data_IF_971106768262
#
_entry.id   IF_971106768262
#
_cell.length_a   1.000
_cell.length_b   1.000
_cell.length_c   1.000
_cell.angle_alpha   90.00
_cell.angle_beta   90.00
_cell.angle_gamma   90.00
#
_symmetry.space_group_name_H-M   'P 1'
#
loop_
_entity.id
_entity.type
_entity.pdbx_description
1 polymer ?
#
# COMPACT_ATOMS: atom_id res chain seq x y z
N UNK A 1 -8.96 -2.51 -7.06
CA UNK A 1 -7.62 -3.06 -7.38
C UNK A 1 -6.23 -2.87 -6.98
N UNK A 2 -5.70 -3.53 -5.94
CA UNK A 2 -4.11 -2.96 -5.01
C UNK A 2 -3.16 -3.54 -6.43
N UNK A 3 -2.00 -2.73 -6.20
CA UNK A 3 -0.79 -2.91 -6.86
C UNK A 3 0.52 -3.48 -6.49
N UNK A 4 1.52 -3.66 -6.48
CA UNK A 4 2.64 -3.40 -5.66
C UNK A 4 3.71 -2.52 -5.34
N UNK A 5 4.29 -2.41 -4.29
CA UNK A 5 4.90 -1.28 -4.30
C UNK A 5 5.69 -0.88 -5.23
N UNK A 6 6.58 -1.52 -5.75
CA UNK A 6 7.45 -0.97 -7.05
C UNK A 6 6.31 -0.26 -8.07
N UNK A 7 5.74 -0.46 -8.38
CA UNK A 7 4.48 -0.26 -9.41
C UNK A 7 3.95 1.22 -8.55
N UNK A 8 3.74 1.08 -7.21
CA UNK A 8 3.26 2.65 -6.51
C UNK A 8 4.17 3.15 -6.51
N UNK A 9 5.82 3.05 -6.77
CA UNK A 9 6.62 3.75 -6.65
C UNK A 9 7.03 4.66 -7.76
N UNK A 10 6.69 3.73 -9.16
CA UNK A 10 6.75 4.15 -10.70
C UNK A 10 5.80 5.12 -10.50
N UNK A 11 4.39 4.89 -10.35
CA UNK A 11 3.17 6.12 -10.22
C UNK A 11 3.96 7.09 -9.84
N UNK A 12 3.96 6.96 -8.63
CA UNK A 12 4.75 8.30 -7.93
C UNK A 12 6.07 9.05 -7.98
N UNK A 13 6.93 8.17 -8.91
CA UNK A 13 7.73 8.99 -9.98
C UNK A 13 7.65 9.91 -10.94
N UNK A 14 6.20 9.05 -11.63
CA UNK A 14 5.25 10.15 -12.90
C UNK A 14 5.28 11.49 -12.10
N UNK A 15 4.46 11.21 -10.86
CA UNK A 15 4.19 12.63 -10.50
C UNK A 15 4.92 13.35 -9.42
N UNK A 16 6.52 12.91 -9.77
CA UNK A 16 7.75 13.93 -9.55
C UNK A 16 7.78 13.65 -7.74
N UNK A 17 7.11 12.90 -7.07
CA UNK A 17 7.01 12.08 -5.58
C UNK A 17 8.33 11.31 -5.55
N UNK A 18 9.38 12.05 -4.67
CA UNK A 18 10.80 11.44 -4.37
C UNK A 18 10.42 10.33 -3.94
N UNK A 19 11.20 9.05 -4.21
CA UNK A 19 11.28 7.55 -3.97
C UNK A 19 12.48 7.21 -4.11
N UNK A 20 12.96 6.20 -3.55
CA UNK A 20 14.54 5.41 -3.61
C UNK A 20 14.26 5.04 -5.19
N UNK A 21 15.75 4.76 -5.49
CA UNK A 21 15.61 3.67 -6.42
C UNK A 21 15.70 2.50 -6.25
N UNK A 22 14.56 1.57 -6.96
CA UNK A 22 14.54 0.37 -6.96
C UNK A 22 14.39 -0.03 -8.32
N UNK A 23 14.44 -1.92 -8.09
CA UNK A 23 14.54 -2.50 -9.56
C UNK A 23 13.89 -3.62 -9.16
N UNK A 24 12.57 -4.03 -9.83
CA UNK A 24 11.93 -5.49 -9.47
C UNK A 24 12.85 -6.49 -9.68
N UNK A 25 12.63 -7.76 -9.28
CA UNK A 25 13.25 -8.81 -9.32
C UNK A 25 12.21 -10.22 -9.25
N UNK A 26 12.46 -11.03 -10.33
CA UNK A 26 11.45 -12.03 -10.41
C UNK A 26 11.80 -12.90 -9.78
N UNK A 27 13.68 -13.62 -10.16
CA UNK A 27 14.48 -14.28 -9.83
C UNK A 27 15.58 -13.45 -8.79
N UNK A 28 16.26 -15.09 -8.10
CA UNK A 28 17.56 -14.27 -7.13
C UNK A 28 18.80 -13.81 -8.37
N UNK A 29 18.78 -14.37 -9.21
CA UNK A 29 19.74 -13.68 -10.24
C UNK A 29 19.71 -12.10 -10.49
N UNK A 30 18.48 -12.43 -10.95
CA UNK A 30 17.74 -10.60 -11.49
C UNK A 30 17.93 -9.71 -10.26
N UNK A 31 17.77 -10.23 -8.80
CA UNK A 31 17.83 -9.26 -7.72
C UNK A 31 19.28 -8.67 -8.02
N UNK A 32 20.35 -9.85 -7.62
CA UNK A 32 21.87 -9.42 -7.82
C UNK A 32 22.13 -8.48 -8.99
N UNK A 33 21.19 -8.45 -9.88
CA UNK A 33 21.93 -7.89 -11.10
C UNK A 33 21.15 -6.15 -10.83
N UNK A 34 20.20 -6.47 -10.16
CA UNK A 34 19.39 -5.27 -9.79
C UNK A 34 20.36 -4.16 -8.77
N UNK A 35 20.74 -5.18 -7.64
CA UNK A 35 21.88 -4.64 -6.47
C UNK A 35 23.30 -3.95 -7.42
N UNK A 36 23.19 -4.93 -8.43
CA UNK A 36 24.69 -4.25 -9.24
C UNK A 36 24.62 -3.08 -9.95
N UNK A 37 23.49 -3.05 -10.82
CA UNK A 37 22.95 -1.59 -11.28
C UNK A 37 22.89 -0.74 -10.55
N UNK A 38 22.07 -0.70 -9.33
CA UNK A 38 21.65 0.04 -8.31
C UNK A 38 23.39 0.58 -7.67
N UNK A 39 24.31 -0.35 -7.66
CA UNK A 39 25.44 0.10 -6.79
C UNK A 39 25.36 0.38 -5.33
N UNK A 40 25.99 1.06 -4.67
CA UNK A 40 26.21 1.52 -3.47
C UNK A 40 26.61 0.32 -2.23
N UNK A 41 26.71 0.81 -0.63
CA UNK A 41 27.08 0.04 -0.14
C UNK A 41 26.09 -0.80 0.86
N UNK A 42 24.88 -0.25 0.93
CA UNK A 42 23.35 -0.70 1.44
C UNK A 42 22.77 -1.24 0.15
N UNK A 43 21.75 -2.22 -0.04
CA UNK A 43 20.60 -2.34 -0.20
C UNK A 43 18.94 -2.93 0.97
N UNK A 44 18.00 -3.05 0.20
CA UNK A 44 16.61 -3.65 0.62
C UNK A 44 16.46 -4.51 -0.02
N UNK A 45 15.76 -5.59 0.26
CA UNK A 45 15.58 -6.81 -0.05
C UNK A 45 14.00 -6.80 0.15
N UNK A 46 12.74 -6.66 -0.27
CA UNK A 46 11.69 -6.47 -0.24
C UNK A 46 10.72 -7.47 -1.12
N UNK A 47 9.46 -8.31 -0.16
CA UNK A 47 8.89 -9.19 -0.66
C UNK A 47 8.05 -8.03 -1.09
N UNK A 48 7.39 -8.40 -2.68
CA UNK A 48 6.26 -7.99 -3.00
C UNK A 48 5.20 -8.78 -3.35
N UNK A 49 4.13 -8.21 -2.25
CA UNK A 49 2.98 -8.79 -2.23
C UNK A 49 1.79 -7.38 -1.67
N UNK A 50 0.37 -7.95 -1.80
CA UNK A 50 -0.79 -6.90 -1.94
C UNK A 50 -1.44 -6.96 -0.16
N UNK A 51 -0.17 -6.90 0.61
CA UNK A 51 -0.39 -6.56 2.13
C UNK A 51 0.75 -5.73 2.92
N UNK A 52 0.68 -4.97 3.67
CA UNK A 52 1.53 -4.47 4.64
C UNK A 52 1.69 -5.38 5.91
N UNK A 53 2.89 -5.33 6.47
CA UNK A 53 3.06 -5.50 7.72
C UNK A 53 4.76 -6.69 7.54
N UNK A 54 4.72 -6.76 6.17
CA UNK A 54 6.45 -7.19 5.74
C UNK A 54 7.20 -7.35 6.35
N UNK A 55 7.14 -6.31 6.84
CA UNK A 55 9.18 -6.07 7.75
C UNK A 55 8.88 -7.45 9.04
N UNK A 56 7.79 -7.15 9.57
CA UNK A 56 6.91 -7.88 11.04
C UNK A 56 7.28 -9.62 9.78
N UNK A 57 6.71 -9.78 9.28
CA UNK A 57 6.90 -11.27 8.41
C UNK A 57 8.15 -11.57 8.03
N UNK A 58 9.28 -10.71 8.36
CA UNK A 58 10.70 -11.29 7.74
C UNK A 58 10.71 -10.85 6.02
N UNK A 59 9.80 -10.10 5.63
CA UNK A 59 9.46 -9.92 3.93
C UNK A 59 10.73 -9.12 4.09
N UNK A 60 11.56 -7.96 4.77
CA UNK A 60 12.12 -6.88 4.39
C UNK A 60 13.24 -6.91 4.62
N UNK A 61 14.44 -7.08 5.02
CA UNK A 61 15.49 -7.08 4.86
C UNK A 61 16.97 -6.23 4.20
N UNK A 62 17.64 -6.21 5.29
CA UNK A 62 18.87 -5.17 5.07
C UNK A 62 19.90 -6.25 4.32
N UNK A 63 20.40 -5.96 3.57
CA UNK A 63 21.75 -6.48 2.77
C UNK A 63 22.95 -5.17 2.52
N UNK A 64 24.27 -5.61 3.20
CA UNK A 64 25.27 -4.83 2.84
C UNK A 64 26.48 -5.46 1.74
N UNK A 65 26.26 -6.15 1.09
CA UNK A 65 27.33 -6.91 -0.09
C UNK A 65 25.95 -7.47 -1.03
N UNK A 66 26.36 -7.92 -2.03
CA UNK A 66 25.97 -8.42 -3.22
C UNK A 66 25.11 -9.89 -2.85
N UNK A 67 26.89 -10.36 -2.74
CA UNK A 67 26.65 -12.10 -1.25
C UNK A 67 25.21 -11.93 -0.24
N UNK A 68 24.73 -10.70 0.33
CA UNK A 68 23.67 -11.05 1.39
C UNK A 68 22.86 -10.75 0.38
N UNK A 69 22.56 -9.58 -0.72
CA UNK A 69 21.61 -9.66 -1.66
C UNK A 69 21.00 -11.03 -2.13
N UNK A 70 22.40 -11.88 -2.49
CA UNK A 70 21.79 -12.95 -3.24
C UNK A 70 20.74 -14.03 -2.21
N UNK A 71 21.30 -14.09 -0.83
CA UNK A 71 21.28 -15.36 0.23
C UNK A 71 19.88 -14.80 0.72
N UNK A 72 19.66 -13.25 0.89
CA UNK A 72 18.32 -12.47 1.12
C UNK A 72 17.18 -12.99 0.64
N UNK A 73 17.48 -12.82 -0.82
CA UNK A 73 16.51 -12.80 -2.42
C UNK A 73 16.08 -14.29 -2.01
N UNK A 74 17.29 -15.18 -1.93
CA UNK A 74 16.72 -16.92 -2.09
C UNK A 74 15.93 -17.48 -0.95
N UNK A 75 16.42 -16.52 0.36
CA UNK A 75 14.85 -17.06 1.39
C UNK A 75 13.97 -16.31 1.42
N UNK A 76 13.59 -14.88 0.79
CA UNK A 76 12.28 -14.34 0.72
C UNK A 76 11.96 -14.66 -0.66
N UNK A 77 12.38 -15.15 -2.42
CA UNK A 77 11.34 -15.71 -3.00
C UNK A 77 10.83 -16.82 -2.62
N UNK A 78 9.83 -17.19 -2.81
CA UNK A 78 8.89 -18.29 -2.83
C UNK A 78 8.52 -18.50 -1.77
N UNK A 79 9.03 -18.04 -0.37
CA UNK A 79 7.89 -18.03 0.84
C UNK A 79 6.68 -17.95 0.79
N UNK A 80 6.17 -18.31 1.90
CA UNK A 80 5.10 -18.12 2.35
C UNK A 80 4.64 -16.66 3.08
N UNK A 81 4.30 -15.59 2.79
CA UNK A 81 4.42 -14.82 3.57
C UNK A 81 3.60 -13.94 4.58
N UNK A 82 3.32 -14.65 6.27
CA UNK A 82 2.31 -14.32 7.22
C UNK A 82 2.33 -12.93 7.42
N UNK A 83 1.67 -11.78 7.37
CA UNK A 83 1.12 -10.81 8.05
C UNK A 83 0.50 -10.86 8.77
N UNK A 84 0.08 -9.55 9.76
CA UNK A 84 -1.41 -9.28 10.21
C UNK A 84 -2.46 -9.19 8.86
N UNK A 85 -2.21 -8.75 7.81
CA UNK A 85 -2.90 -8.18 6.54
C UNK A 85 -3.36 -9.64 5.81
N UNK A 86 -2.71 -11.17 6.17
CA UNK A 86 -2.71 -11.53 5.20
C UNK A 86 -3.79 -13.17 5.36
N UNK A 87 -3.63 -13.08 7.09
CA UNK A 87 -4.09 -14.15 7.41
C UNK A 87 -3.11 -15.09 7.58
N UNK A 88 -3.42 -16.61 8.29
CA UNK A 88 -2.80 -17.41 8.12
C UNK A 88 -2.09 -18.43 7.20
N UNK A 89 -2.71 -17.80 6.48
CA UNK A 89 -2.22 -18.73 4.97
C UNK A 89 -0.90 -18.19 4.30
N UNK A 90 -1.17 -16.69 4.73
CA UNK A 90 -0.02 -16.00 3.97
C UNK A 90 0.00 -15.41 2.73
N UNK A 91 1.14 -14.97 1.62
CA UNK A 91 1.18 -14.74 0.87
C UNK A 91 2.29 -15.18 -0.22
N UNK A 92 1.92 -15.99 -0.89
CA UNK A 92 3.46 -16.40 -1.78
C UNK A 92 4.11 -15.48 -2.27
N UNK A 93 5.46 -15.09 -2.12
CA UNK A 93 6.43 -14.22 -2.25
C UNK A 93 6.81 -14.58 -3.71
N UNK A 94 6.52 -13.64 -5.05
CA UNK A 94 6.60 -14.58 -6.25
C UNK A 94 7.85 -13.61 -6.91
N UNK A 95 7.93 -12.06 -6.76
CA UNK A 95 8.74 -10.78 -6.93
C UNK A 95 9.22 -10.52 -5.63
N UNK A 96 10.23 -9.45 -6.18
CA UNK A 96 11.18 -8.83 -4.70
C UNK A 96 11.30 -7.09 -5.74
N UNK A 97 11.41 -5.99 -4.35
CA UNK A 97 11.59 -5.33 -5.04
C UNK A 97 13.38 -4.65 -4.13
N UNK A 98 14.81 -4.81 -5.00
CA UNK A 98 15.60 -4.32 -4.75
C UNK A 98 16.00 -2.89 -4.35
N UNK A 99 16.05 -2.32 -3.45
CA UNK A 99 16.22 -1.04 -3.34
C UNK A 99 17.28 -0.40 -2.40
N UNK A 100 18.07 0.68 -3.28
CA UNK A 100 18.83 1.45 -2.08
C UNK A 100 18.36 1.53 -0.93
N UNK A 101 19.26 1.77 0.24
CA UNK A 101 19.49 1.68 1.75
C UNK A 101 19.07 3.37 1.15
N UNK A 102 17.94 3.98 2.34
CA UNK A 102 18.06 5.28 3.24
C UNK A 102 18.55 5.77 4.42
N UNK A 103 18.64 6.94 4.44
CA UNK A 103 19.89 7.57 6.08
C UNK A 103 18.45 8.23 6.53
N UNK A 104 17.23 7.24 7.18
CA UNK A 104 16.01 7.47 7.85
C UNK A 104 16.56 8.27 9.32
N UNK A 105 16.03 9.54 9.02
CA UNK A 105 16.19 10.46 10.58
C UNK A 105 14.98 10.28 11.17
N UNK A 106 13.73 10.45 10.70
CA UNK A 106 12.22 9.97 10.99
C UNK A 106 11.29 9.49 9.89
N UNK A 107 10.68 9.08 10.65
CA UNK A 107 9.52 8.51 9.93
C UNK A 107 8.09 9.02 9.96
N UNK A 108 7.46 9.37 8.60
CA UNK A 108 6.05 10.20 9.19
C UNK A 108 5.18 8.86 8.17
N UNK A 109 3.74 8.93 8.74
CA UNK A 109 3.06 8.17 8.02
C UNK A 109 2.16 9.27 7.33
N UNK A 110 1.90 9.09 6.18
CA UNK A 110 0.93 9.75 5.16
C UNK A 110 -0.21 9.00 4.39
N UNK A 111 -1.92 9.71 4.04
CA UNK A 111 -2.15 8.62 3.23
C UNK A 111 -3.94 9.60 2.53
N UNK A 112 -3.91 9.20 1.59
CA UNK A 112 -4.75 10.30 0.97
C UNK A 112 -5.97 9.35 1.09
N UNK A 113 -6.82 9.38 1.16
CA UNK A 113 -8.55 8.48 1.27
C UNK A 113 -9.74 9.07 1.05
N UNK A 114 -10.73 8.85 0.03
CA UNK A 114 -12.24 9.20 -0.18
C UNK A 114 -13.03 9.39 1.45
N UNK A 115 -13.49 9.93 2.22
CA UNK A 115 -14.13 10.09 3.53
C UNK A 115 -15.48 9.76 3.48
N UNK A 116 -16.11 8.82 3.83
CA UNK A 116 -17.25 8.27 3.59
C UNK A 116 -18.30 9.43 4.30
N UNK A 117 -18.06 9.65 5.33
CA UNK A 117 -19.01 11.00 6.35
C UNK A 117 -19.18 12.44 5.98
N UNK A 118 -17.65 13.00 5.55
CA UNK A 118 -18.03 13.93 5.06
C UNK A 118 -18.29 14.03 3.41
N UNK A 119 -18.09 12.96 2.80
CA UNK A 119 -17.87 13.24 1.46
C UNK A 119 -16.95 14.04 0.52
N UNK A 120 -15.71 13.54 1.08
CA UNK A 120 -14.56 14.83 0.86
C UNK A 120 -13.25 13.82 0.84
N UNK A 121 -11.97 13.99 0.07
CA UNK A 121 -10.89 13.73 -0.01
C UNK A 121 -9.86 13.84 1.50
N UNK A 122 -10.29 13.00 2.31
CA UNK A 122 -8.99 13.38 3.89
C UNK A 122 -7.84 13.11 3.02
N UNK A 123 -6.43 13.81 3.17
CA UNK A 123 -5.13 13.39 3.78
C UNK A 123 -4.84 13.74 5.37
N UNK A 124 -4.53 12.32 5.76
CA UNK A 124 -4.20 12.27 7.15
C UNK A 124 -2.52 12.35 6.72
N UNK A 125 -2.02 12.75 7.61
CA UNK A 125 -0.78 12.31 8.28
C UNK A 125 -0.19 12.55 9.62
N UNK A 126 0.55 11.60 9.99
CA UNK A 126 1.24 10.98 11.34
C UNK A 126 2.57 11.34 11.60
N UNK A 127 3.24 11.77 12.90
CA UNK A 127 4.23 11.81 13.49
C UNK A 127 5.04 10.19 14.03
N UNK A 128 4.03 9.35 13.90
CA UNK A 128 3.78 7.69 13.83
C UNK A 128 4.27 6.93 12.61
N UNK A 129 5.23 7.51 11.66
CA UNK A 129 5.33 6.16 10.49
C UNK A 129 6.48 5.24 11.02
N UNK A 130 6.52 4.34 10.53
CA UNK A 130 6.94 2.98 10.52
C UNK A 130 5.71 1.81 11.22
N UNK A 131 4.63 2.20 11.44
CA UNK A 131 4.15 1.67 12.97
C UNK A 131 2.12 1.57 11.98
N UNK A 132 1.77 0.70 12.41
CA UNK A 132 0.29 0.61 11.94
C UNK A 132 -0.35 1.13 12.63
N UNK A 133 -1.11 2.11 11.13
CA UNK A 133 -1.49 3.29 11.26
C UNK A 133 -3.28 3.25 12.28
N UNK A 134 -3.83 1.90 12.12
CA UNK A 134 -5.03 1.33 13.18
C UNK A 134 -5.20 1.39 14.13
N UNK A 135 -3.53 1.06 14.89
CA UNK A 135 -3.18 0.87 16.09
C UNK A 135 -2.75 2.22 16.47
N UNK A 136 -2.64 2.98 16.15
CA UNK A 136 -2.38 4.58 16.70
C UNK A 136 -3.83 5.36 16.78
N UNK A 137 -4.56 4.95 15.39
CA UNK A 137 -5.92 5.65 15.81
C UNK A 137 -6.64 5.13 16.89
N UNK A 138 -6.61 4.06 17.08
CA UNK A 138 -7.06 3.42 18.68
C UNK A 138 -6.21 4.15 19.81
N UNK A 139 -4.86 3.60 19.98
CA UNK A 139 -4.44 4.10 21.13
C UNK A 139 -4.53 5.67 21.18
N UNK A 140 -4.07 6.47 20.19
CA UNK A 140 -3.58 7.57 20.07
C UNK A 140 -4.22 8.60 19.37
N UNK A 141 -5.58 8.49 19.03
CA UNK A 141 -5.93 9.51 17.98
C UNK A 141 -5.54 10.87 17.72
N UNK A 142 -5.27 11.42 18.64
CA UNK A 142 -4.63 12.77 18.44
C UNK A 142 -3.37 13.14 17.64
N UNK A 143 -2.29 12.38 17.47
CA UNK A 143 -1.48 11.84 16.67
C UNK A 143 -1.74 11.81 15.05
N UNK A 144 -3.07 11.80 15.21
CA UNK A 144 -3.59 11.79 13.26
C UNK A 144 -4.14 12.96 13.21
N UNK A 145 -3.60 14.02 12.17
CA UNK A 145 -3.52 14.97 12.04
C UNK A 145 -5.11 14.43 10.86
N UNK A 146 -5.41 15.30 10.42
CA UNK A 146 -6.57 15.34 9.10
C UNK A 146 -6.96 16.39 8.38
N UNK A 147 -6.51 16.86 7.29
CA UNK A 147 -7.47 18.21 6.08
C UNK A 147 -8.61 17.48 5.73
N UNK A 148 -9.85 17.40 5.02
CA UNK A 148 -10.58 17.72 4.34
C UNK A 148 -10.25 18.68 3.23
N UNK A 149 -10.17 18.26 1.54
CA UNK A 149 -9.90 18.77 0.56
C UNK A 149 -11.12 19.01 0.55
N UNK A 150 -11.37 20.78 0.00
CA UNK A 150 -12.45 21.26 -1.18
C UNK A 150 -12.42 20.72 -2.30
N UNK A 151 -13.79 20.26 -2.64
CA UNK A 151 -13.43 19.71 -4.33
C UNK A 151 -12.98 20.85 -6.15
N UNK A 152 -13.40 21.86 -4.84
CA UNK A 152 -13.38 23.02 -6.21
C UNK A 152 -11.95 23.37 -5.95
N UNK A 153 -11.17 23.83 -4.73
CA UNK A 153 -10.12 24.21 -4.50
C UNK A 153 -8.80 23.30 -4.81
N UNK A 154 -9.28 21.81 -4.66
CA UNK A 154 -8.31 21.31 -4.20
C UNK A 154 -7.25 21.38 -3.16
N UNK A 155 -6.41 20.67 -2.75
CA UNK A 155 -5.47 20.01 -2.11
C UNK A 155 -4.67 22.05 -1.78
N UNK A 156 -4.76 22.65 -0.55
CA UNK A 156 -4.22 24.20 -0.23
C UNK A 156 -2.97 24.02 0.28
N UNK A 157 -2.21 24.99 0.03
CA UNK A 157 -0.82 25.24 0.78
C UNK A 157 -0.50 25.01 2.18
N UNK A 158 -1.96 25.87 2.43
CA UNK A 158 -1.94 26.06 4.07
C UNK A 158 -2.27 25.06 4.52
N UNK A 159 -3.47 23.90 4.34
CA UNK A 159 -3.75 22.61 4.43
C UNK A 159 -2.62 21.81 4.89
N UNK A 160 -1.92 21.80 3.48
CA UNK A 160 -0.38 20.96 3.71
C UNK A 160 0.68 21.25 4.60
N UNK A 161 0.95 22.72 4.70
CA UNK A 161 1.78 23.37 5.57
C UNK A 161 1.29 22.93 7.22
N UNK A 162 -0.01 23.08 7.20
CA UNK A 162 -0.69 22.47 8.82
C UNK A 162 0.05 21.58 8.80
N UNK A 163 -0.46 20.29 8.18
CA UNK A 163 -0.08 18.72 8.63
C UNK A 163 1.34 18.64 8.41
N UNK A 164 1.96 19.44 7.49
CA UNK A 164 3.76 19.49 7.88
C UNK A 164 4.69 19.83 9.17
N UNK A 165 3.64 21.03 9.49
CA UNK A 165 4.07 21.55 10.98
C UNK A 165 3.40 20.69 11.51
N UNK A 166 2.27 20.44 11.34
CA UNK A 166 1.39 19.37 12.97
C UNK A 166 2.09 18.07 13.35
N UNK A 167 2.71 17.11 12.18
CA UNK A 167 3.24 16.09 11.98
C UNK A 167 4.85 16.44 12.66
N UNK A 168 5.61 17.53 12.62
CA UNK A 168 6.59 17.64 13.10
C UNK A 168 7.82 17.67 12.24
N UNK A 169 7.60 18.26 11.21
CA UNK A 169 8.67 18.43 9.91
C UNK A 169 9.53 19.68 10.07
N UNK A 170 10.72 19.23 10.37
CA UNK A 170 11.77 20.78 10.57
C UNK A 170 11.78 22.08 9.69
N UNK A 171 11.62 23.32 10.05
CA UNK A 171 11.56 24.03 8.79
C UNK A 171 12.20 24.04 7.56
N UNK A 172 13.14 23.89 7.35
CA UNK A 172 14.10 23.54 6.25
C UNK A 172 13.54 22.56 5.51
N UNK A 173 12.39 21.45 5.68
CA UNK A 173 12.09 20.63 5.17
C UNK A 173 11.07 20.73 4.98
N UNK A 174 9.89 21.90 5.60
CA UNK A 174 8.21 21.88 4.87
C UNK A 174 8.00 22.04 3.91
N UNK A 175 8.54 23.10 3.52
CA UNK A 175 8.41 23.29 1.60
C UNK A 175 8.14 22.21 0.76
N UNK A 176 9.38 21.61 1.11
CA UNK A 176 9.63 19.98 0.24
C UNK A 176 8.32 18.76 0.82
N UNK A 177 7.40 19.06 2.18
CA UNK A 177 6.72 18.11 2.61
C UNK A 177 6.05 18.29 2.15
N UNK A 178 5.41 19.74 1.95
CA UNK A 178 4.31 20.44 1.49
C UNK A 178 3.99 20.17 -0.33
N UNK A 179 5.04 20.15 -0.78
CA UNK A 179 5.12 19.84 -2.44
C UNK A 179 4.88 18.18 -2.76
N UNK A 180 5.50 17.26 -1.59
CA UNK A 180 4.95 15.78 -1.39
C UNK A 180 3.94 15.42 -1.31
N UNK A 181 3.18 16.62 -0.15
CA UNK A 181 1.45 16.24 -0.30
C UNK A 181 0.85 16.56 -0.94
N UNK A 182 1.36 17.70 -1.98
CA UNK A 182 0.09 18.11 -2.87
C UNK A 182 0.16 16.83 -3.71
N UNK A 183 1.67 16.47 -4.58
CA UNK A 183 1.63 15.66 -5.43
C UNK A 183 1.28 14.04 -5.16
N UNK A 184 0.85 14.10 -4.12
CA UNK A 184 0.20 12.20 -3.62
C UNK A 184 -0.85 12.89 -3.82
N UNK A 185 -1.57 14.26 -3.22
CA UNK A 185 -2.99 14.24 -3.64
C UNK A 185 -3.38 14.51 -4.84
N UNK A 186 -2.69 14.55 -5.75
CA UNK A 186 -2.86 15.11 -7.35
C UNK A 186 -2.84 13.45 -7.66
N UNK A 187 -1.88 12.90 -7.80
CA UNK A 187 -1.58 11.21 -7.81
C UNK A 187 -3.16 10.31 -7.43
N UNK A 188 -3.34 10.77 -6.37
CA UNK A 188 -4.75 10.12 -5.96
C UNK A 188 -5.97 10.42 -6.67
N UNK A 189 -6.25 11.74 -7.05
CA UNK A 189 -7.44 12.28 -8.26
C UNK A 189 -7.19 11.53 -9.06
N UNK A 190 -5.85 11.92 -10.10
CA UNK A 190 -5.49 11.66 -11.12
C UNK A 190 -5.35 9.96 -11.58
N UNK A 191 -5.27 9.00 -10.75
CA UNK A 191 -5.22 8.00 -11.08
C UNK A 191 -6.38 7.31 -10.58
N UNK A 192 -7.73 7.92 -10.19
CA UNK A 192 -8.55 7.29 -9.93
C UNK A 192 -8.30 6.13 -8.34
N UNK A 193 -7.22 6.63 -7.59
CA UNK A 193 -6.84 5.63 -6.39
C UNK A 193 -8.23 6.18 -5.44
N UNK A 194 -8.38 4.45 -4.39
CA UNK A 194 -9.26 4.59 -3.32
C UNK A 194 -8.48 5.07 -2.05
N UNK A 195 -7.26 4.48 -2.71
CA UNK A 195 -5.83 4.65 -1.22
C UNK A 195 -4.89 5.18 -1.49
N UNK A 196 -4.00 6.15 -1.52
CA UNK A 196 -2.64 6.59 -1.16
C UNK A 196 -2.14 6.16 -0.18
N UNK A 197 -1.05 5.51 0.50
CA UNK A 197 -0.55 5.36 1.75
C UNK A 197 0.39 5.61 1.00
N UNK A 198 1.30 6.00 1.80
CA UNK A 198 3.22 6.26 2.29
C UNK A 198 3.78 6.16 3.80
N UNK A 199 4.10 4.86 4.23
CA UNK A 199 3.96 4.84 5.52
C UNK A 199 5.39 3.62 5.37
N UNK A 200 6.83 4.32 5.48
CA UNK A 200 7.17 5.80 6.11
C UNK A 200 7.41 6.42 5.11
N UNK A 201 6.76 7.58 5.17
CA UNK A 201 6.97 8.84 4.65
C UNK A 201 8.48 9.81 5.42
N UNK A 202 9.59 9.59 5.10
CA UNK A 202 11.06 9.51 5.67
C UNK A 202 11.19 11.18 5.48
N UNK A 203 12.15 11.48 6.68
CA UNK A 203 13.24 12.45 6.81
C UNK A 203 14.69 12.14 6.55
N UNK A 204 15.44 12.72 5.77
CA UNK A 204 16.36 12.09 5.06
C UNK A 204 17.52 12.85 6.50
N UNK A 205 18.51 12.46 6.67
CA UNK A 205 19.62 13.37 7.42
C UNK A 205 19.85 14.94 6.67
N UNK A 206 20.26 14.99 5.73
CA UNK A 206 19.96 16.00 4.76
C UNK A 206 18.55 16.85 4.74
N UNK A 207 17.70 16.42 5.02
CA UNK A 207 16.98 17.18 5.27
C UNK A 207 15.85 17.26 3.94
N UNK A 208 16.16 15.76 3.35
CA UNK A 208 15.19 15.36 2.01
C UNK A 208 13.94 14.43 2.61
N UNK A 209 12.65 14.77 1.86
CA UNK A 209 11.68 14.31 2.09
C UNK A 209 11.49 13.18 0.86
N UNK A 210 11.30 11.76 1.23
CA UNK A 210 10.92 10.72 0.28
C UNK A 210 9.86 9.86 0.93
N UNK A 211 9.28 9.30 -0.15
CA UNK A 211 8.08 7.78 0.15
C UNK A 211 8.86 6.57 0.14
N UNK A 212 9.07 5.70 1.50
CA UNK A 212 9.87 4.62 1.39
C UNK A 212 9.66 3.35 1.06
N UNK A 213 7.98 3.49 1.54
CA UNK A 213 6.95 2.67 1.06
C UNK A 213 5.74 3.51 0.46
N UNK A 214 4.92 2.60 -0.39
CA UNK A 214 4.30 2.99 -1.11
C UNK A 214 2.49 1.96 -1.40
N UNK A 215 1.77 1.83 -0.86
CA UNK A 215 0.26 1.02 -1.39
C UNK A 215 -0.57 1.92 -1.75
N UNK A 216 -0.99 1.38 -2.57
CA UNK A 216 -1.85 1.85 -3.75
C UNK A 216 -3.50 0.91 -3.52
N UNK A 217 -4.69 1.31 -3.73
CA UNK A 217 -5.81 0.57 -4.41
C UNK A 217 -6.49 1.67 -4.93
N UNK A 218 -7.12 1.17 -5.59
CA UNK A 218 -7.95 2.29 -6.89
C UNK A 218 -9.16 1.54 -7.09
N UNK A 219 -10.32 2.16 -7.52
CA UNK A 219 -11.55 2.42 -7.34
C UNK A 219 -11.55 1.63 -8.78
N UNK A 220 -12.52 0.39 -9.03
CA UNK A 220 -12.60 -0.86 -10.07
C UNK A 220 -13.68 0.08 -11.09
N UNK A 221 -14.44 0.55 -10.28
CA UNK A 221 -15.59 1.29 -10.91
C UNK A 221 -14.88 2.24 -12.26
N UNK A 222 -13.68 3.00 -11.64
CA UNK A 222 -13.15 3.74 -12.45
C UNK A 222 -11.73 2.87 -13.46
N UNK A 223 -11.83 1.92 -13.22
CA UNK A 223 -10.64 0.89 -14.37
C UNK A 223 -10.61 1.18 -15.56
N UNK A 224 -11.78 1.33 -16.33
CA UNK A 224 -12.33 1.52 -17.51
C UNK A 224 -11.57 2.64 -18.47
N UNK A 225 -10.97 3.38 -17.43
CA UNK A 225 -10.47 4.95 -18.38
C UNK A 225 -9.15 4.98 -17.59
N UNK A 226 -8.66 3.81 -17.24
CA UNK A 226 -7.05 3.76 -16.44
C UNK A 226 -6.47 2.50 -16.83
N UNK A 227 -5.88 2.38 -18.15
CA UNK A 227 -5.53 1.51 -19.03
C UNK A 227 -4.27 1.52 -18.46
N UNK A 228 -2.78 2.09 -18.14
CA UNK A 228 -1.86 1.79 -17.61
C UNK A 228 -1.90 1.33 -15.95
N UNK A 229 -2.81 1.38 -15.26
CA UNK A 229 -3.17 1.23 -13.93
C UNK A 229 -4.07 -0.66 -14.32
N UNK A 230 -4.76 -1.10 -14.95
CA UNK A 230 -4.98 -2.10 -15.30
C UNK A 230 -4.21 -3.26 -15.67
N UNK A 231 -2.87 -2.47 -15.98
CA UNK A 231 -1.82 -3.40 -17.12
C UNK A 231 -0.86 -4.14 -15.94
N UNK A 232 -1.27 -3.18 -14.86
CA UNK A 232 -0.54 -3.16 -13.20
C UNK A 232 -1.06 -4.86 -12.38
N UNK A 233 -2.70 -5.46 -13.30
CA UNK A 233 -2.85 -6.35 -11.90
C UNK A 233 -2.29 -7.25 -12.02
N UNK A 234 -2.13 -8.21 -11.13
CA UNK A 234 -1.45 -9.59 -10.57
C UNK A 234 -2.34 -10.45 -9.89
N UNK A 235 -2.75 -11.21 -10.71
CA UNK A 235 -3.94 -12.36 -10.49
C UNK A 235 -3.38 -13.02 -9.39
N UNK A 236 -1.98 -13.27 -9.23
CA UNK A 236 -1.40 -14.27 -8.37
C UNK A 236 -1.45 -13.89 -7.10
N UNK A 237 -2.23 -12.61 -6.74
CA UNK A 237 -2.70 -11.53 -5.62
C UNK A 237 -4.14 -11.88 -5.38
N UNK A 238 -4.91 -12.34 -5.92
CA UNK A 238 -6.53 -12.77 -5.56
C UNK A 238 -6.77 -14.04 -5.85
N UNK A 239 -7.58 -14.38 -5.00
CA UNK A 239 -8.28 -15.48 -4.89
C UNK A 239 -8.41 -16.03 -6.22
N UNK A 240 -8.28 -17.29 -6.59
CA UNK A 240 -8.61 -18.02 -7.90
C UNK A 240 -10.42 -17.91 -8.21
N UNK A 241 -11.19 -17.96 -7.03
CA UNK A 241 -12.33 -18.14 -7.36
C UNK A 241 -12.59 -16.79 -7.38
N UNK A 242 -12.89 -16.19 -6.92
CA UNK A 242 -12.62 -14.48 -7.53
C UNK A 242 -12.71 -13.85 -8.87
N UNK A 243 -11.32 -14.35 -8.68
CA UNK A 243 -10.99 -14.41 -10.35
C UNK A 243 -11.66 -14.68 -11.06
N UNK A 244 -12.32 -16.18 -11.30
CA UNK A 244 -12.93 -16.60 -11.85
C UNK A 244 -14.71 -16.22 -12.15
N UNK A 245 -14.94 -15.93 -10.85
CA UNK A 245 -16.36 -15.31 -10.79
C UNK A 245 -16.84 -14.08 -11.48
N UNK A 246 -15.48 -13.16 -11.45
CA UNK A 246 -15.71 -11.72 -12.21
C UNK A 246 -15.81 -11.93 -13.70
N UNK A 247 -15.61 -12.56 -14.61
CA UNK A 247 -15.74 -13.30 -16.04
C UNK A 247 -16.76 -13.35 -16.73
N UNK A 248 -17.62 -13.43 -15.28
CA UNK A 248 -18.89 -13.42 -15.56
C UNK A 248 -20.11 -12.62 -14.67
N UNK A 249 -19.43 -11.65 -14.21
CA UNK A 249 -19.33 -10.60 -13.93
C UNK A 249 -20.42 -10.80 -12.35
N UNK A 250 -19.92 -11.59 -11.51
CA UNK A 250 -20.49 -12.06 -10.41
C UNK A 250 -19.39 -11.63 -9.41
N UNK A 251 -20.21 -11.21 -8.46
CA UNK A 251 -19.44 -10.89 -7.02
C UNK A 251 -19.13 -12.13 -6.06
N UNK A 252 -18.13 -13.04 -5.92
CA UNK A 252 -18.09 -14.07 -4.88
C UNK A 252 -17.01 -13.40 -3.96
N UNK A 253 -17.11 -14.08 -2.98
CA UNK A 253 -16.00 -14.01 -1.72
C UNK A 253 -16.25 -15.15 -1.00
N UNK A 254 -15.17 -15.98 -0.79
CA UNK A 254 -15.21 -17.39 0.11
C UNK A 254 -15.06 -16.88 1.59
N UNK A 255 -15.84 -17.64 2.11
CA UNK A 255 -15.74 -18.11 3.45
C UNK A 255 -15.46 -19.49 3.90
N UNK A 256 -15.33 -19.76 5.41
CA UNK A 256 -14.92 -21.00 5.90
C UNK A 256 -16.13 -21.86 5.92
N UNK A 257 -17.05 -21.57 6.20
CA UNK A 257 -18.44 -22.24 6.24
C UNK A 257 -18.58 -23.83 5.61
N UNK A 258 -19.71 -23.88 5.89
CA UNK A 258 -20.53 -25.26 5.21
C UNK A 258 -21.60 -25.10 4.22
N UNK A 259 -22.32 -24.33 3.88
CA UNK A 259 -23.64 -24.01 3.27
C UNK A 259 -23.21 -23.14 2.02
N UNK A 260 -23.29 -22.91 1.09
CA UNK A 260 -22.95 -22.42 -0.14
C UNK A 260 -24.55 -21.37 -0.53
N UNK A 261 -24.11 -20.01 -0.92
CA UNK A 261 -24.91 -19.13 -1.04
C UNK A 261 -25.15 -18.67 -2.53
N UNK A 262 -26.39 -18.65 -3.81
CA UNK A 262 -26.51 -17.80 -4.54
C UNK A 262 -27.67 -17.04 -4.44
N UNK A 263 -27.19 -15.82 -4.49
CA UNK A 263 -28.52 -14.90 -4.42
C UNK A 263 -28.27 -13.48 -4.90
N UNK A 264 -29.62 -13.14 -5.55
CA UNK A 264 -29.43 -11.65 -6.46
C UNK A 264 -29.53 -10.21 -5.31
N UNK A 265 -28.79 -9.72 -5.62
CA UNK A 265 -27.85 -8.60 -4.96
C UNK A 265 -27.46 -8.56 -3.47
N UNK A 266 -26.80 -7.87 -3.40
CA UNK A 266 -25.35 -7.91 -2.71
C UNK A 266 -25.96 -7.59 -0.55
N UNK A 267 -27.09 -6.43 -0.75
CA UNK A 267 -28.21 -7.12 0.52
C UNK A 267 -28.74 -8.20 1.06
N UNK A 268 -29.46 -8.52 -0.23
CA UNK A 268 -29.94 -9.77 0.79
C UNK A 268 -28.95 -11.35 0.38
N UNK A 269 -28.02 -10.75 -0.33
CA UNK A 269 -26.67 -12.22 0.04
C UNK A 269 -26.51 -12.04 2.01
N UNK A 270 -25.82 -11.07 1.86
CA UNK A 270 -25.69 -10.58 3.81
C UNK A 270 -26.57 -11.46 4.15
N UNK A 271 -27.51 -10.88 3.95
CA UNK A 271 -29.16 -11.03 4.97
C UNK A 271 -29.17 -12.02 5.32
N UNK A 272 -29.10 -13.50 4.11
CA UNK A 272 -29.52 -14.81 3.96
C UNK A 272 -28.25 -15.15 4.60
N UNK A 273 -26.97 -14.80 4.35
CA UNK A 273 -25.77 -15.43 4.80
C UNK A 273 -26.01 -14.67 6.87
N UNK A 274 -26.32 -14.30 7.04
CA UNK A 274 -26.55 -13.85 8.36
C UNK A 274 -27.75 -14.57 9.17
N UNK A 275 -29.00 -14.29 8.45
CA UNK A 275 -29.90 -15.58 8.88
C UNK A 275 -29.27 -17.15 8.68
N UNK A 276 -28.39 -17.59 7.99
CA UNK A 276 -27.43 -18.88 8.29
C UNK A 276 -26.87 -19.29 9.81
N UNK A 277 -26.44 -17.95 10.22
CA UNK A 277 -25.87 -17.76 11.00
C UNK A 277 -26.62 -17.46 12.39
N UNK A 278 -27.55 -17.06 12.12
CA UNK A 278 -28.76 -17.04 12.78
C UNK A 278 -29.21 -18.26 13.81
N UNK A 279 -29.39 -19.50 12.90
CA UNK A 279 -29.48 -20.40 12.62
C UNK A 279 -28.52 -21.73 13.05
N UNK A 280 -27.64 -21.14 13.40
CA UNK A 280 -26.37 -22.12 13.80
C UNK A 280 -25.31 -22.72 12.70
N UNK A 281 -25.04 -22.35 11.58
CA UNK A 281 -24.78 -22.73 10.43
C UNK A 281 -23.57 -21.91 10.23
N UNK A 282 -22.21 -22.20 9.11
CA UNK A 282 -22.03 -21.08 8.90
C UNK A 282 -21.81 -21.30 7.36
N UNK A 283 -21.70 -19.81 6.60
CA UNK A 283 -21.88 -19.96 5.28
C UNK A 283 -20.78 -19.96 4.57
N UNK A 284 -20.49 -20.82 3.28
CA UNK A 284 -19.66 -20.50 3.13
C UNK A 284 -19.02 -19.72 1.88
N UNK A 285 -19.51 -19.24 1.27
CA UNK A 285 -19.74 -17.87 0.04
C UNK A 285 -20.36 -17.12 0.40
N UNK A 286 -19.74 -15.57 -0.16
CA UNK A 286 -20.79 -14.80 -0.51
C UNK A 286 -20.85 -14.57 -2.16
N UNK A 287 -22.55 -14.87 -2.79
CA UNK A 287 -22.34 -14.47 -4.16
C UNK A 287 -23.94 -14.46 -4.67
#
# INVERSE_FOLDING_TARGET
MKIHEYQGKEILRKFGVPVPRGIAAFTVQEAVEAAQKLGGPVWVVKAQIHAGGRGKGGGVKLARSIDEVKTLAGEILGMQLVTHQTGPEGQKVRRLLIEDGADIKKEYYVSVVTDRATQRVALMASSEGGMDIEEVAHATPEKILKVFVDPAAGLTDAQATELANGIGVPAGSVAQCVDVLKKLYQCYMDTDASLVEINPLILEGGGGIKALDAKFNFDSNALFRQPEIVAYRDLDEEDPAEVEASKFDLAYISLDGTIGCLVNGAGLAMATMDTIKLYGAEPANFL
#
